data_IF_231115453360
#
_entry.id   IF_231115453360
#
_cell.length_a   1.000
_cell.length_b   1.000
_cell.length_c   1.000
_cell.angle_alpha   90.00
_cell.angle_beta   90.00
_cell.angle_gamma   90.00
#
_symmetry.space_group_name_H-M   'P 1'
#
loop_
_entity.id
_entity.type
_entity.pdbx_description
1 polymer ?
#
# COMPACT_ATOMS: atom_id res chain seq x y z
N UNK A 1 42.29 -22.15 22.88
CA UNK A 1 41.53 -22.94 22.26
C UNK A 1 40.17 -21.77 21.95
N UNK A 2 40.43 -21.68 20.77
CA UNK A 2 39.02 -20.53 20.34
C UNK A 2 38.31 -21.03 19.87
N UNK A 3 36.87 -20.35 20.65
CA UNK A 3 35.82 -21.32 20.41
C UNK A 3 34.98 -20.25 19.64
N UNK A 4 34.02 -21.08 18.78
CA UNK A 4 33.94 -20.13 17.27
C UNK A 4 32.72 -19.89 17.87
N UNK A 5 32.29 -18.73 17.98
CA UNK A 5 31.34 -17.77 18.00
C UNK A 5 30.66 -17.33 17.14
N UNK A 6 29.81 -18.33 16.32
CA UNK A 6 29.34 -18.04 14.82
C UNK A 6 27.93 -17.26 15.18
N UNK A 7 28.50 -15.56 14.48
CA UNK A 7 27.59 -14.67 14.83
C UNK A 7 26.26 -14.80 13.88
N UNK A 8 25.01 -15.66 14.36
CA UNK A 8 23.71 -15.43 14.23
C UNK A 8 23.50 -14.12 13.63
N UNK A 9 23.71 -13.86 12.64
CA UNK A 9 23.37 -12.50 11.88
C UNK A 9 22.41 -12.69 11.12
N UNK A 10 21.07 -12.61 11.37
CA UNK A 10 19.78 -12.54 10.73
C UNK A 10 19.42 -11.59 10.01
N UNK A 11 19.97 -12.18 8.76
CA UNK A 11 19.95 -11.55 7.45
C UNK A 11 18.56 -11.44 6.87
N UNK A 12 17.73 -10.72 7.18
CA UNK A 12 16.60 -10.19 6.80
C UNK A 12 17.06 -9.91 5.23
N UNK A 13 16.25 -10.61 4.26
CA UNK A 13 16.73 -10.15 2.46
C UNK A 13 16.27 -8.27 2.60
N UNK A 14 17.71 -8.12 2.35
CA UNK A 14 17.49 -6.23 2.23
C UNK A 14 16.65 -5.32 1.08
N UNK A 15 16.16 -6.45 0.65
CA UNK A 15 15.78 -6.09 -0.72
C UNK A 15 14.60 -6.34 -1.54
N UNK A 16 13.62 -6.71 -0.38
CA UNK A 16 12.49 -7.22 -0.36
C UNK A 16 12.06 -5.49 -0.57
N UNK A 17 11.19 -4.86 -1.41
CA UNK A 17 10.17 -3.58 -0.92
C UNK A 17 9.11 -3.98 -0.37
N UNK A 18 8.61 -2.97 0.60
CA UNK A 18 8.03 -3.44 1.35
C UNK A 18 6.23 -2.73 0.34
N UNK A 19 5.58 -4.06 0.33
CA UNK A 19 4.32 -3.80 -0.67
C UNK A 19 3.04 -2.94 0.09
N UNK A 20 3.21 -1.89 -0.05
CA UNK A 20 2.01 -0.78 1.16
C UNK A 20 1.04 -0.96 -0.10
N UNK A 21 -0.32 -0.98 -0.08
CA UNK A 21 -1.63 -0.73 -0.49
C UNK A 21 -2.39 0.18 0.71
N UNK A 22 -3.26 0.86 0.32
CA UNK A 22 -3.78 1.70 1.09
C UNK A 22 -5.18 1.26 0.27
N UNK A 23 -6.37 1.27 1.00
CA UNK A 23 -7.70 0.49 0.82
C UNK A 23 -8.80 1.94 1.12
N UNK A 24 -9.34 2.27 0.16
CA UNK A 24 -10.50 3.38 0.79
C UNK A 24 -12.20 2.58 1.02
N UNK A 25 -12.35 2.68 1.78
CA UNK A 25 -14.49 1.87 2.05
C UNK A 25 -15.24 3.27 2.34
N UNK A 26 -16.20 2.80 1.26
CA UNK A 26 -17.43 3.79 1.75
C UNK A 26 -16.80 5.02 1.14
N UNK A 27 -18.10 6.14 1.32
CA UNK A 27 -18.09 7.72 0.56
C UNK A 27 -16.73 8.51 1.14
N UNK A 28 -16.23 8.05 3.06
CA UNK A 28 -15.03 8.87 3.28
C UNK A 28 -14.23 8.52 2.91
N UNK A 29 -14.16 7.18 3.06
CA UNK A 29 -12.30 6.55 2.55
C UNK A 29 -12.24 6.25 0.82
N UNK A 30 -12.86 6.47 0.35
CA UNK A 30 -12.94 6.96 -1.39
C UNK A 30 -12.32 8.11 -1.55
N UNK A 31 -13.46 8.73 -0.61
CA UNK A 31 -12.68 10.67 -0.94
C UNK A 31 -11.14 10.99 -0.15
N UNK A 32 -11.16 10.29 0.78
CA UNK A 32 -9.47 10.26 1.31
C UNK A 32 -8.36 9.56 0.14
N UNK A 33 -8.65 8.69 -0.35
CA UNK A 33 -7.77 7.57 -1.28
C UNK A 33 -7.74 8.63 -2.47
N UNK A 34 -8.72 9.08 -3.13
CA UNK A 34 -8.83 9.75 -3.85
C UNK A 34 -8.06 10.77 -4.56
N UNK A 35 -7.84 11.95 -2.93
CA UNK A 35 -6.94 12.94 -2.52
C UNK A 35 -5.61 12.16 -2.27
N UNK A 36 -5.18 11.07 -1.89
CA UNK A 36 -4.13 10.89 -1.99
C UNK A 36 -3.61 10.76 -3.26
N UNK A 37 -4.50 9.91 -4.34
CA UNK A 37 -4.11 9.93 -5.70
C UNK A 37 -3.91 10.99 -6.12
N UNK A 38 -4.34 11.95 -5.67
CA UNK A 38 -4.81 13.41 -6.91
C UNK A 38 -2.90 14.37 -6.29
N UNK A 39 -3.00 14.36 -4.92
CA UNK A 39 -1.04 14.14 -4.74
C UNK A 39 -0.09 13.53 -5.12
N UNK A 40 -0.52 12.87 -5.65
CA UNK A 40 0.44 12.07 -6.18
C UNK A 40 1.18 11.04 -5.24
N UNK A 41 0.88 10.81 -4.56
CA UNK A 41 1.35 9.75 -3.19
C UNK A 41 1.72 8.51 -3.89
N UNK A 42 3.53 8.24 -4.04
CA UNK A 42 3.97 7.20 -4.91
C UNK A 42 4.31 5.82 -4.03
N UNK A 43 4.78 4.49 -4.69
CA UNK A 43 5.27 3.82 -3.83
C UNK A 43 3.83 2.94 -3.09
N UNK A 44 3.10 3.37 -3.36
CA UNK A 44 1.65 2.95 -2.60
C UNK A 44 0.76 2.29 -4.02
N UNK A 45 -0.31 1.34 -3.83
CA UNK A 45 -1.40 0.85 -4.64
C UNK A 45 -2.11 1.14 -3.55
N UNK A 46 -3.17 1.82 -4.32
CA UNK A 46 -4.47 2.22 -3.97
C UNK A 46 -5.74 1.36 -4.41
N UNK A 47 -6.82 1.58 -3.47
CA UNK A 47 -8.01 0.54 -3.71
C UNK A 47 -9.02 1.27 -3.37
N UNK A 48 -10.04 1.22 -4.21
CA UNK A 48 -11.64 1.46 -3.70
C UNK A 48 -12.70 1.31 -3.64
N UNK A 49 -13.18 0.83 -2.56
CA UNK A 49 -14.14 -0.39 -2.33
C UNK A 49 -15.79 0.73 -1.97
N UNK A 50 -16.59 0.46 -2.72
CA UNK A 50 -17.70 1.37 -2.28
C UNK A 50 -19.34 -0.01 -2.59
N UNK A 51 -20.26 0.44 -2.19
CA UNK A 51 -21.77 -0.38 -3.01
C UNK A 51 -22.39 0.52 -3.61
N UNK A 52 -21.44 2.64 -3.51
CA UNK A 52 -21.99 3.03 -4.77
C UNK A 52 -21.31 2.83 -5.88
N UNK A 53 -22.22 2.47 -7.27
CA UNK A 53 -21.15 2.12 -8.41
C UNK A 53 -20.94 3.45 -9.22
N UNK A 54 -21.73 4.37 -9.12
CA UNK A 54 -21.70 5.69 -9.43
C UNK A 54 -20.29 6.51 -9.10
N UNK A 55 -19.66 6.46 -7.66
CA UNK A 55 -19.53 6.76 -6.96
C UNK A 55 -17.48 5.95 -7.43
N UNK A 56 -17.59 4.12 -7.35
CA UNK A 56 -16.51 3.88 -7.85
C UNK A 56 -16.48 4.20 -9.85
N UNK A 57 -17.60 5.03 -9.91
CA UNK A 57 -16.99 5.01 -11.90
C UNK A 57 -16.16 6.58 -12.03
N UNK A 58 -16.74 7.25 -10.66
CA UNK A 58 -16.19 8.31 -11.38
C UNK A 58 -14.58 9.06 -10.06
N UNK A 59 -14.42 7.44 -9.76
CA UNK A 59 -12.95 7.82 -8.97
C UNK A 59 -11.47 7.74 -9.81
N UNK A 60 -10.74 8.73 -9.90
CA UNK A 60 -9.30 8.47 -10.45
C UNK A 60 -8.63 7.54 -10.39
N UNK A 61 -8.88 6.81 -9.11
CA UNK A 61 -7.92 5.23 -8.94
C UNK A 61 -8.69 4.12 -9.74
N UNK A 62 -7.22 3.38 -11.08
CA UNK A 62 -7.74 3.05 -11.70
C UNK A 62 -8.62 1.58 -11.38
N UNK A 63 -9.13 1.31 -12.10
CA UNK A 63 -9.88 0.17 -12.03
C UNK A 63 -8.83 -1.14 -12.28
N UNK A 64 -8.67 -2.25 -11.33
CA UNK A 64 -7.80 -3.59 -11.03
C UNK A 64 -8.60 -4.58 -11.13
#
# INVERSE_FOLDING_TARGET
>A
MSDNMKDYRFDLPKNQKSIIKVIGVGGGGSNAVNHMYNQGIKDVEFVVVNTDAQALKSSPVPLR
#
